data_IF_572954760358
#
_entry.id   IF_572954760358
#
_cell.length_a   1.000
_cell.length_b   1.000
_cell.length_c   1.000
_cell.angle_alpha   90.00
_cell.angle_beta   90.00
_cell.angle_gamma   90.00
#
_symmetry.space_group_name_H-M   'P 1'
#
loop_
_entity.id
_entity.type
_entity.pdbx_description
1 polymer ?
#
# COMPACT_ATOMS: atom_id res chain seq x y z
N UNK A 1 5.35 20.69 -1.53
CA UNK A 1 4.63 20.51 0.09
C UNK A 1 4.00 19.41 0.24
N UNK A 2 4.31 19.19 1.22
CA UNK A 2 4.12 17.77 1.66
C UNK A 2 2.35 17.82 2.05
N UNK A 3 1.42 16.40 1.93
CA UNK A 3 -0.19 16.84 2.65
C UNK A 3 -0.67 15.26 2.55
N UNK A 4 -1.58 14.68 3.33
CA UNK A 4 -1.69 13.58 3.44
C UNK A 4 -2.32 13.14 1.75
N UNK A 5 -2.03 11.73 1.44
CA UNK A 5 -2.89 10.95 0.58
C UNK A 5 -3.09 10.05 1.15
N UNK A 6 -4.36 8.93 0.34
CA UNK A 6 -4.78 8.00 0.53
C UNK A 6 -5.02 7.14 -0.77
N UNK A 7 -4.49 5.79 -0.08
CA UNK A 7 -4.79 4.93 -1.42
C UNK A 7 -4.52 3.37 -1.09
N UNK A 8 -5.42 2.71 -1.80
CA UNK A 8 -5.72 1.43 -1.77
C UNK A 8 -5.11 0.44 -2.38
N UNK A 9 -4.16 -0.28 -2.14
CA UNK A 9 -3.38 -1.88 -2.97
C UNK A 9 -4.76 -2.91 -2.73
N UNK A 10 -4.88 -3.57 -4.16
CA UNK A 10 -5.81 -4.53 -3.92
C UNK A 10 -4.87 -6.04 -4.46
N UNK A 11 -4.98 -6.88 -3.15
CA UNK A 11 -3.88 -8.42 -3.38
C UNK A 11 -4.77 -9.37 -3.60
N UNK A 12 -4.09 -9.85 -4.66
CA UNK A 12 -4.51 -11.71 -4.66
C UNK A 12 -4.34 -12.27 -3.53
N UNK A 13 -4.80 -12.98 -3.02
CA UNK A 13 -3.91 -13.73 -1.98
C UNK A 13 -4.83 -15.57 -1.76
N UNK A 14 -3.82 -16.35 -1.51
CA UNK A 14 -4.18 -17.50 -1.34
C UNK A 14 -4.92 -17.84 -0.17
N UNK A 15 -4.38 -16.77 1.07
CA UNK A 15 -4.46 -17.00 2.50
C UNK A 15 -4.09 -15.58 2.89
N UNK A 16 -4.71 -15.47 4.12
CA UNK A 16 -4.56 -14.10 5.23
C UNK A 16 -3.05 -14.08 5.24
N UNK A 17 -2.04 -15.04 5.53
CA UNK A 17 -0.76 -15.16 6.41
C UNK A 17 -0.02 -14.47 4.59
N UNK A 18 -0.41 -14.61 3.86
CA UNK A 18 0.41 -14.55 2.54
C UNK A 18 0.00 -12.94 2.35
N UNK A 19 -1.18 -12.14 2.62
CA UNK A 19 -1.87 -10.89 2.29
C UNK A 19 -0.79 -10.23 3.66
N UNK A 20 -0.75 -10.81 5.02
CA UNK A 20 0.01 -10.19 5.72
C UNK A 20 1.69 -9.94 4.95
N UNK A 21 2.08 -11.04 4.71
CA UNK A 21 3.55 -10.37 4.15
C UNK A 21 3.94 -9.93 3.30
N UNK A 22 2.76 -9.06 2.39
CA UNK A 22 2.57 -8.51 1.52
C UNK A 22 2.59 -6.99 2.25
N UNK A 23 1.94 -7.20 2.62
CA UNK A 23 1.51 -5.89 3.71
C UNK A 23 2.79 -5.31 4.16
N UNK A 24 3.53 -6.46 4.86
CA UNK A 24 4.88 -5.85 5.34
C UNK A 24 6.09 -5.18 4.23
N UNK A 25 5.99 -5.70 2.55
CA UNK A 25 6.68 -5.52 1.98
C UNK A 25 6.07 -4.39 1.55
N UNK A 26 4.84 -3.89 1.51
CA UNK A 26 4.47 -2.96 1.44
C UNK A 26 5.05 -1.17 2.67
N UNK A 27 5.39 -1.93 3.52
CA UNK A 27 5.59 -0.96 4.80
C UNK A 27 7.24 -0.75 4.74
N UNK A 28 7.97 -1.96 4.38
CA UNK A 28 9.45 -1.84 4.09
C UNK A 28 9.38 -0.55 3.13
N UNK A 29 8.74 -0.77 1.66
CA UNK A 29 9.15 0.03 0.61
C UNK A 29 8.37 1.66 1.24
N UNK A 30 7.75 1.80 1.50
CA UNK A 30 6.89 3.34 2.42
C UNK A 30 8.05 3.82 3.48
N UNK A 31 8.53 3.18 4.31
CA UNK A 31 10.09 3.42 5.20
C UNK A 31 11.23 3.59 4.31
N UNK A 32 11.49 3.01 2.98
CA UNK A 32 12.70 3.27 2.67
C UNK A 32 12.56 4.29 2.00
N UNK A 33 11.48 5.59 1.66
CA UNK A 33 11.60 6.51 1.19
C UNK A 33 11.75 8.03 2.40
N UNK A 34 11.36 7.08 3.97
CA UNK A 34 11.76 8.56 5.14
C UNK A 34 10.49 8.95 5.28
N UNK A 35 9.11 8.59 4.40
CA UNK A 35 7.94 9.44 4.72
C UNK A 35 7.14 8.76 5.97
N UNK A 36 6.25 9.61 6.61
CA UNK A 36 5.21 8.95 7.43
C UNK A 36 4.65 8.58 6.89
N UNK A 37 4.30 7.10 7.12
CA UNK A 37 2.74 6.31 6.93
C UNK A 37 2.67 5.34 7.85
N UNK A 38 1.42 5.04 7.31
CA UNK A 38 0.35 4.05 8.27
C UNK A 38 -0.37 3.41 7.33
N UNK A 39 -0.88 1.77 7.94
CA UNK A 39 -1.97 1.40 7.20
C UNK A 39 -2.96 1.80 8.53
N UNK A 40 -4.30 2.12 7.84
CA UNK A 40 -5.17 2.91 8.41
C UNK A 40 -6.24 1.60 8.58
N UNK A 41 -6.31 0.34 7.80
CA UNK A 41 -6.98 -0.97 7.83
C UNK A 41 -6.98 -1.82 6.62
N UNK A 42 -6.72 -3.30 7.17
CA UNK A 42 -6.03 -3.99 6.10
C UNK A 42 -6.91 -5.15 6.69
N UNK A 43 -7.81 -6.25 5.41
CA UNK A 43 -8.37 -6.97 5.76
C UNK A 43 -9.00 -7.39 4.14
N UNK A 44 -10.20 -8.61 4.47
CA UNK A 44 -10.29 -9.61 3.20
C UNK A 44 -11.70 -9.10 2.88
N UNK A 45 -11.29 -8.81 1.51
CA UNK A 45 -12.54 -8.42 0.53
C UNK A 45 -13.61 -9.73 0.46
N UNK A 46 -12.83 -10.65 -0.09
CA UNK A 46 -13.23 -11.66 -0.15
C UNK A 46 -12.09 -12.78 0.28
N UNK A 47 -12.40 -14.33 -0.20
CA UNK A 47 -11.54 -15.43 0.25
C UNK A 47 -10.31 -15.25 -0.56
N UNK A 48 -10.50 -14.94 -1.64
CA UNK A 48 -9.28 -14.25 -2.04
C UNK A 48 -8.07 -12.94 -2.43
N UNK A 49 -9.27 -12.54 -1.96
CA UNK A 49 -8.86 -10.58 -2.16
C UNK A 49 -8.61 -9.72 -1.04
N UNK A 50 -7.88 -9.23 -1.05
CA UNK A 50 -7.08 -8.41 0.20
C UNK A 50 -7.14 -7.19 0.05
N UNK A 51 -7.76 -5.92 0.65
CA UNK A 51 -7.21 -4.54 0.81
C UNK A 51 -6.30 -4.09 1.56
N UNK A 52 -5.70 -3.38 1.48
CA UNK A 52 -4.40 -2.53 2.33
C UNK A 52 -5.03 -1.04 2.46
N UNK A 53 -5.34 -0.30 3.04
CA UNK A 53 -5.48 0.94 3.04
C UNK A 53 -4.30 1.80 3.60
N UNK A 54 -3.84 2.76 2.87
CA UNK A 54 -2.46 3.34 3.22
C UNK A 54 -2.60 4.98 3.65
N UNK A 55 -2.63 5.43 4.09
CA UNK A 55 -2.09 6.95 4.30
C UNK A 55 -0.84 7.22 4.55
N UNK A 56 -0.02 8.40 3.66
CA UNK A 56 1.35 8.84 3.85
C UNK A 56 0.95 10.22 3.90
N UNK A 57 2.04 10.81 4.57
CA UNK A 57 2.31 12.11 4.39
C UNK A 57 3.29 12.41 3.89
N UNK A 58 3.05 12.95 2.30
CA UNK A 58 4.60 12.98 1.29
C UNK A 58 4.13 14.45 0.41
N UNK A 59 5.04 14.51 -0.53
CA UNK A 59 4.49 15.06 -2.37
C UNK A 59 4.27 13.97 -2.90
N UNK A 60 3.43 15.07 -3.22
CA UNK A 60 3.14 14.87 -5.11
C UNK A 60 3.85 14.16 -5.77
N UNK A 61 5.21 14.87 -6.29
CA UNK A 61 6.38 13.64 -6.98
C UNK A 61 7.00 12.57 -6.19
N UNK A 62 6.61 12.46 -4.70
CA UNK A 62 7.47 11.19 -4.09
C UNK A 62 6.19 10.42 -4.04
N UNK A 63 4.97 10.94 -3.74
CA UNK A 63 3.56 9.55 -3.85
C UNK A 63 4.25 8.85 -5.48
N UNK A 64 4.05 9.62 -6.10
CA UNK A 64 4.07 8.93 -7.99
C UNK A 64 5.15 7.53 -7.60
N UNK A 65 6.23 7.75 -6.90
CA UNK A 65 7.38 6.99 -6.62
C UNK A 65 7.17 5.80 -6.46
N UNK A 66 6.41 5.94 -4.48
CA UNK A 66 5.69 5.08 -4.14
C UNK A 66 4.52 4.32 -4.60
N UNK A 67 4.00 4.71 -5.44
CA UNK A 67 2.97 4.05 -6.10
C UNK A 67 3.83 2.87 -7.20
N UNK A 68 4.78 3.42 -8.08
CA UNK A 68 5.63 2.92 -8.85
C UNK A 68 5.91 1.40 -8.09
N UNK A 69 6.68 1.79 -6.86
CA UNK A 69 7.77 0.58 -6.21
C UNK A 69 7.02 -0.56 -5.65
N UNK A 70 5.51 0.00 -5.23
CA UNK A 70 4.23 -0.70 -4.61
C UNK A 70 3.97 -1.89 -5.88
N UNK A 71 3.62 -1.49 -6.78
CA UNK A 71 3.21 -2.20 -8.22
C UNK A 71 3.98 -2.82 -8.44
N UNK A 72 5.41 -2.46 -8.51
CA UNK A 72 6.65 -3.40 -9.31
C UNK A 72 6.94 -4.43 -8.80
N UNK A 73 6.93 -3.82 -7.21
CA UNK A 73 7.41 -5.04 -6.32
C UNK A 73 6.12 -5.75 -5.94
N UNK A 74 5.17 -5.51 -5.92
CA UNK A 74 4.03 -6.84 -5.72
C UNK A 74 3.72 -7.17 -6.49
N UNK A 75 2.69 -6.40 -7.67
CA UNK A 75 2.59 -6.46 -8.88
C UNK A 75 1.32 -6.44 -8.78
N UNK A 76 0.74 -5.48 -7.67
CA UNK A 76 -0.48 -5.36 -7.67
C UNK A 76 -1.30 -4.33 -7.64
N UNK A 77 -2.17 -3.74 -8.21
CA UNK A 77 -2.98 -2.49 -8.36
C UNK A 77 -3.35 -1.77 -7.42
N UNK A 78 -2.68 -0.36 -7.81
CA UNK A 78 -3.72 0.55 -6.84
C UNK A 78 -4.50 1.24 -7.09
N UNK A 79 -5.40 1.59 -5.96
CA UNK A 79 -6.56 2.72 -6.11
C UNK A 79 -6.53 3.92 -5.04
N UNK A 80 -6.42 4.97 -5.95
CA UNK A 80 -6.13 5.99 -5.20
C UNK A 80 -7.48 6.33 -4.20
N UNK A 81 -7.73 6.70 -3.31
CA UNK A 81 -8.55 7.19 -2.23
C UNK A 81 -9.33 6.26 -1.55
N UNK A 82 -10.07 5.93 -0.53
CA UNK A 82 -10.82 4.55 -0.28
C UNK A 82 -11.75 4.86 0.74
#
# INVERSE_FOLDING_TARGET
>A
MKKIYKFRVILSVKSYNEGELYEREIKKILKDYGEEAWIATAGLLSKDTMSVNVMVLTSDSILKHIHSDIEYTTGFEIKEGY
#
